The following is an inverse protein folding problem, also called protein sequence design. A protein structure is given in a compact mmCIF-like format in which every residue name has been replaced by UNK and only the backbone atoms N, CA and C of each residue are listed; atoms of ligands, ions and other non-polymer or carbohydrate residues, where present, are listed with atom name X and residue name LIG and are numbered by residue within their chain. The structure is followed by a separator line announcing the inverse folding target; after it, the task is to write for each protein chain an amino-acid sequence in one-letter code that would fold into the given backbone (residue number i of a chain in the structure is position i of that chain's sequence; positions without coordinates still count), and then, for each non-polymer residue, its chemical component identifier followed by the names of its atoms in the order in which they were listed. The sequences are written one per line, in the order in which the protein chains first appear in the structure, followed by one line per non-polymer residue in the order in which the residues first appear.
data_IF_805476759084
#
_entry.id   IF_805476759084
#
_cell.length_a   1.000
_cell.length_b   1.000
_cell.length_c   1.000
_cell.angle_alpha   90.00
_cell.angle_beta   90.00
_cell.angle_gamma   90.00
#
_symmetry.space_group_name_H-M   'P 1'
#
loop_
_entity.id
_entity.type
_entity.pdbx_description
1 polymer ?
#
# COMPACT_ATOMS: atom_id res chain seq x y z
N UNK A 1 -19.38 -73.20 3.89
CA UNK A 1 -18.79 -72.41 4.84
C UNK A 1 -17.98 -71.28 4.19
N UNK A 2 -18.68 -69.78 4.23
CA UNK A 2 -18.88 -68.99 4.07
C UNK A 2 -18.53 -68.03 4.80
N UNK A 3 -17.06 -67.51 4.48
CA UNK A 3 -16.01 -66.36 5.40
C UNK A 3 -16.85 -64.98 5.71
N UNK A 4 -16.83 -64.43 7.25
CA UNK A 4 -17.14 -62.73 6.83
C UNK A 4 -16.15 -62.14 6.31
N UNK A 5 -17.02 -60.93 5.77
CA UNK A 5 -16.12 -59.99 4.83
C UNK A 5 -15.41 -58.82 5.80
N UNK A 6 -14.16 -58.53 5.65
CA UNK A 6 -13.77 -57.53 6.54
C UNK A 6 -14.41 -55.76 6.75
N UNK A 7 -14.36 -55.40 7.97
CA UNK A 7 -15.08 -54.21 7.53
C UNK A 7 -14.03 -53.23 7.09
N UNK A 8 -15.11 -52.10 6.72
CA UNK A 8 -14.11 -50.88 6.16
C UNK A 8 -13.61 -49.97 7.18
N UNK A 9 -12.48 -49.20 6.72
CA UNK A 9 -11.63 -48.80 7.52
C UNK A 9 -12.12 -47.06 7.31
N UNK A 10 -12.37 -46.18 8.73
CA UNK A 10 -12.68 -45.42 8.73
C UNK A 10 -11.99 -44.21 7.88
N UNK A 11 -12.71 -42.93 7.15
CA UNK A 11 -11.72 -42.09 5.99
C UNK A 11 -11.11 -41.13 7.14
N UNK A 12 -10.05 -40.63 6.13
CA UNK A 12 -9.43 -39.60 7.06
C UNK A 12 -10.24 -38.19 7.47
N UNK A 13 -10.16 -37.17 8.28
CA UNK A 13 -10.25 -35.75 7.88
C UNK A 13 -10.35 -35.44 7.45
N UNK A 14 -11.14 -33.98 7.20
CA UNK A 14 -10.90 -33.12 5.52
C UNK A 14 -9.86 -32.16 5.70
N UNK A 15 -9.40 -31.69 4.97
CA UNK A 15 -8.21 -30.47 5.57
C UNK A 15 -8.80 -29.27 5.96
N UNK A 16 -7.99 -28.45 6.56
CA UNK A 16 -8.52 -27.40 7.26
C UNK A 16 -8.65 -25.92 6.29
N UNK A 17 -9.16 -25.31 6.33
CA UNK A 17 -9.39 -24.56 5.30
C UNK A 17 -8.36 -23.41 5.38
N UNK A 18 -7.40 -23.15 4.29
CA UNK A 18 -6.75 -22.51 4.03
C UNK A 18 -7.07 -20.80 4.88
N UNK A 19 -5.75 -20.10 5.42
CA UNK A 19 -6.59 -18.33 5.94
C UNK A 19 -6.48 -17.66 4.71
N UNK A 20 -7.59 -16.79 5.16
CA UNK A 20 -8.34 -15.75 3.64
C UNK A 20 -7.11 -14.83 3.60
N UNK A 21 -7.02 -14.52 2.51
CA UNK A 21 -5.94 -13.16 2.63
C UNK A 21 -6.08 -11.78 3.66
N UNK A 22 -5.00 -11.06 4.00
CA UNK A 22 -5.24 -9.96 4.46
C UNK A 22 -6.28 -9.04 3.59
N UNK A 23 -7.49 -8.49 4.25
CA UNK A 23 -8.29 -6.84 3.62
C UNK A 23 -7.09 -6.13 2.80
N UNK A 24 -7.75 -5.54 1.79
CA UNK A 24 -6.22 -4.78 1.39
C UNK A 24 -6.71 -3.21 2.32
N UNK A 25 -5.45 -2.47 2.35
CA UNK A 25 -5.19 -1.23 3.67
C UNK A 25 -6.08 -0.44 2.73
N UNK A 26 -7.37 0.65 3.71
CA UNK A 26 -8.53 1.11 3.30
C UNK A 26 -8.19 2.49 4.07
N UNK A 27 -8.55 3.53 3.46
CA UNK A 27 -8.02 5.15 4.01
C UNK A 27 -8.77 5.09 5.84
N UNK A 28 -7.93 5.50 6.44
CA UNK A 28 -8.46 5.73 7.80
C UNK A 28 -10.19 6.39 8.12
N UNK A 29 -10.80 6.02 9.48
CA UNK A 29 -12.25 6.61 9.59
C UNK A 29 -12.15 8.29 9.66
N UNK A 30 -11.17 8.90 9.82
CA UNK A 30 -10.16 10.50 10.11
C UNK A 30 -9.76 11.34 8.97
N UNK A 31 -9.29 10.27 7.64
CA UNK A 31 -9.34 10.55 6.37
C UNK A 31 -7.59 10.47 6.51
N UNK A 32 -7.09 10.68 5.39
CA UNK A 32 -5.32 10.94 5.14
C UNK A 32 -4.93 12.40 4.52
N UNK A 33 -4.09 13.21 5.03
CA UNK A 33 -3.13 13.95 4.47
C UNK A 33 -2.58 14.05 3.62
N UNK A 34 -3.13 14.69 2.49
CA UNK A 34 -2.04 14.82 1.21
C UNK A 34 -1.26 16.24 1.72
N UNK A 35 0.18 16.14 1.89
CA UNK A 35 0.81 17.59 2.12
C UNK A 35 2.20 17.85 0.86
N UNK A 36 2.43 18.88 1.09
CA UNK A 36 3.01 19.46 0.18
C UNK A 36 4.88 18.83 -0.40
N UNK A 37 5.12 18.79 -0.76
CA UNK A 37 6.28 17.65 -1.29
C UNK A 37 7.67 18.94 -0.41
N UNK A 38 7.69 20.09 -0.43
CA UNK A 38 8.67 20.38 -0.17
C UNK A 38 8.37 21.27 1.58
N UNK A 39 7.35 22.09 1.70
CA UNK A 39 6.91 22.54 2.71
C UNK A 39 6.51 21.89 4.07
N UNK A 40 5.56 20.49 3.47
CA UNK A 40 4.82 19.85 3.85
C UNK A 40 3.62 20.48 4.28
N UNK A 41 2.90 21.66 3.91
CA UNK A 41 1.88 21.98 4.15
C UNK A 41 0.64 21.00 3.89
N UNK A 42 -0.70 21.15 4.13
CA UNK A 42 -1.88 20.29 3.94
C UNK A 42 -2.14 21.11 2.98
N UNK A 43 -2.33 19.81 2.05
CA UNK A 43 -3.36 20.64 0.66
C UNK A 43 -4.59 19.98 1.02
N UNK A 44 -5.07 18.55 1.29
CA UNK A 44 -6.17 17.94 0.95
C UNK A 44 -6.23 16.70 1.91
N UNK A 45 -7.39 16.82 2.36
CA UNK A 45 -7.83 15.12 2.81
C UNK A 45 -8.94 14.29 2.13
N UNK A 46 -7.77 13.14 2.06
CA UNK A 46 -8.66 12.12 1.12
C UNK A 46 -9.60 11.07 2.18
N UNK A 47 -10.47 10.81 2.15
CA UNK A 47 -11.66 10.53 2.83
C UNK A 47 -11.89 8.50 2.45
N UNK A 48 -12.25 8.08 3.14
CA UNK A 48 -12.65 6.80 3.37
C UNK A 48 -14.21 6.74 2.36
N UNK A 49 -14.55 6.05 1.72
CA UNK A 49 -15.79 5.61 0.73
C UNK A 49 -15.89 6.80 -0.26
N UNK A 50 -15.06 7.50 -0.85
CA UNK A 50 -14.73 8.56 -1.71
C UNK A 50 -13.33 8.92 -2.66
N UNK A 51 -12.61 8.59 -1.37
CA UNK A 51 -10.95 8.79 -2.39
C UNK A 51 -9.95 7.62 -2.69
N UNK A 52 -10.33 6.73 -2.37
CA UNK A 52 -9.75 5.96 -2.43
C UNK A 52 -9.26 5.17 -3.86
N UNK A 53 -9.42 6.14 -5.28
CA UNK A 53 -8.58 5.79 -6.07
C UNK A 53 -8.45 7.25 -6.21
N UNK A 54 -8.37 8.07 -5.90
CA UNK A 54 -7.77 9.63 -6.00
C UNK A 54 -6.05 9.04 -6.12
N UNK A 55 -5.64 9.90 -7.00
CA UNK A 55 -3.67 9.65 -7.49
C UNK A 55 -3.45 11.08 -7.69
N UNK A 56 -4.31 12.32 -7.49
CA UNK A 56 -3.70 13.57 -8.05
C UNK A 56 -5.48 14.08 -7.10
N UNK A 57 -4.22 15.89 -6.66
CA UNK A 57 -5.05 16.98 -6.35
C UNK A 57 -4.68 17.78 -6.99
N UNK A 58 -5.65 18.95 -6.94
CA UNK A 58 -6.04 20.34 -8.33
C UNK A 58 -4.68 21.17 -7.36
N UNK A 59 -3.28 20.93 -7.57
CA UNK A 59 -2.50 21.48 -7.04
C UNK A 59 -1.12 21.15 -7.52
N UNK A 60 -0.02 22.31 -7.88
CA UNK A 60 0.95 22.30 -9.20
C UNK A 60 0.93 21.05 -10.18
N UNK A 61 1.67 20.41 -9.56
CA UNK A 61 1.84 19.32 -10.84
C UNK A 61 0.87 18.08 -10.35
N UNK A 62 -0.19 18.37 -9.63
CA UNK A 62 -1.23 17.48 -8.98
C UNK A 62 -1.17 15.94 -8.78
N UNK A 63 0.09 15.03 -9.04
CA UNK A 63 0.42 13.85 -8.62
C UNK A 63 0.91 13.80 -7.32
N UNK A 64 -0.20 12.91 -6.88
CA UNK A 64 0.41 12.49 -5.29
C UNK A 64 1.36 11.14 -5.67
N UNK A 65 2.49 11.80 -4.76
CA UNK A 65 3.60 10.57 -4.23
C UNK A 65 3.39 9.92 -2.72
N UNK A 66 4.06 9.00 -3.01
CA UNK A 66 3.88 8.35 -1.62
C UNK A 66 4.94 8.41 -0.80
N UNK A 67 4.53 8.87 0.66
CA UNK A 67 5.57 8.56 2.25
C UNK A 67 5.20 7.71 3.05
N UNK A 68 6.45 6.57 3.14
CA UNK A 68 6.04 6.23 4.24
C UNK A 68 7.24 6.25 5.70
N UNK A 69 6.70 6.06 6.35
CA UNK A 69 7.14 6.04 7.83
C UNK A 69 7.73 5.34 8.26
N UNK A 70 8.90 5.56 9.69
CA UNK A 70 9.69 4.63 10.61
C UNK A 70 9.04 4.64 12.17
N UNK A 71 8.32 3.58 12.07
CA UNK A 71 7.40 3.29 13.53
C UNK A 71 8.70 2.94 14.77
N UNK A 72 9.88 3.65 14.36
CA UNK A 72 10.74 3.32 15.38
C UNK A 72 11.36 4.82 15.77
N UNK A 73 11.29 5.88 14.91
CA UNK A 73 12.15 7.21 14.59
C UNK A 73 11.03 8.15 14.43
N UNK A 74 9.78 7.69 14.29
CA UNK A 74 8.47 8.30 13.60
C UNK A 74 9.69 9.65 12.51
N UNK A 75 10.37 9.27 11.56
CA UNK A 75 10.95 9.70 10.36
C UNK A 75 10.07 9.37 8.81
N UNK A 76 9.42 10.48 8.00
CA UNK A 76 8.83 9.89 7.53
C UNK A 76 10.09 10.08 5.83
N UNK A 77 9.98 9.24 5.15
CA UNK A 77 10.62 8.94 3.70
C UNK A 77 9.98 8.50 2.46
N UNK A 78 10.77 9.77 1.23
CA UNK A 78 9.87 9.29 0.03
C UNK A 78 11.00 8.76 -0.91
N UNK A 79 12.47 8.11 0.01
CA UNK A 79 13.15 7.14 -0.96
C UNK A 79 13.72 6.03 0.09
N UNK A 80 14.07 5.23 -0.32
CA UNK A 80 14.84 4.05 0.28
C UNK A 80 16.31 3.99 0.27
N UNK A 81 17.43 3.68 0.86
CA UNK A 81 18.93 4.05 0.92
C UNK A 81 19.09 5.67 0.08
N UNK A 82 19.02 5.70 -1.05
CA UNK A 82 19.80 7.15 -1.87
C UNK A 82 18.57 7.55 -2.38
N UNK A 83 18.87 8.90 -2.73
CA UNK A 83 17.52 9.86 -3.29
C UNK A 83 18.33 10.34 -4.46
N UNK A 84 17.82 9.19 -5.54
CA UNK A 84 17.58 8.87 -6.39
C UNK A 84 16.88 8.26 -7.44
N UNK A 85 16.80 8.19 -9.10
CA UNK A 85 16.01 6.92 -9.45
C UNK A 85 15.85 5.99 -8.86
N UNK A 86 16.78 5.09 -8.56
CA UNK A 86 16.78 3.65 -8.03
C UNK A 86 15.73 3.99 -6.14
N UNK A 87 16.21 4.62 -5.43
CA UNK A 87 15.77 4.91 -4.31
C UNK A 87 14.53 5.23 -4.31
N UNK A 88 13.60 6.64 -5.14
CA UNK A 88 12.54 7.48 -4.50
C UNK A 88 11.78 6.10 -5.21
N UNK A 89 10.31 5.90 -4.39
CA UNK A 89 9.20 5.67 -4.01
C UNK A 89 8.59 5.15 -5.27
N UNK A 90 8.66 6.86 -6.26
CA UNK A 90 7.51 7.00 -6.93
C UNK A 90 8.39 7.84 -7.83
N UNK A 91 9.51 7.63 -8.36
CA UNK A 91 10.86 7.69 -9.28
C UNK A 91 11.25 9.38 -9.23
N UNK A 92 11.61 9.94 -9.49
CA UNK A 92 12.58 11.51 -9.47
C UNK A 92 11.85 11.97 -10.55
N UNK A 93 11.33 13.55 -9.87
CA UNK A 93 10.52 14.23 -10.38
C UNK A 93 11.33 15.57 -11.51
N UNK A 94 12.28 15.21 -11.57
CA UNK A 94 13.45 16.09 -12.56
C UNK A 94 13.37 16.14 -13.66
N UNK A 95 12.68 15.12 -14.41
CA UNK A 95 12.23 14.72 -16.03
C UNK A 95 10.90 15.50 -16.45
N UNK A 96 11.63 16.67 -16.61
CA UNK A 96 10.62 17.90 -16.84
C UNK A 96 9.86 17.75 -18.18
N UNK A 97 9.96 16.77 -18.99
CA UNK A 97 9.80 16.49 -20.21
C UNK A 97 8.37 15.63 -20.35
N UNK A 98 8.34 14.49 -19.43
CA UNK A 98 6.98 13.68 -18.85
C UNK A 98 5.93 13.96 -18.55
N UNK A 99 5.37 13.96 -18.68
CA UNK A 99 3.30 14.14 -18.69
C UNK A 99 3.39 13.22 -17.05
N UNK A 100 4.21 12.13 -16.76
CA UNK A 100 4.25 11.47 -15.50
C UNK A 100 5.30 11.68 -14.96
N UNK A 101 6.07 12.80 -14.56
CA UNK A 101 7.75 13.10 -13.68
C UNK A 101 7.57 12.43 -12.37
N UNK A 102 6.44 11.59 -11.86
CA UNK A 102 6.75 10.38 -11.38
C UNK A 102 5.75 9.45 -11.22
N UNK A 103 5.84 8.28 -10.41
CA UNK A 103 4.45 7.08 -10.71
C UNK A 103 3.43 7.80 -10.03
N UNK A 104 2.35 7.99 -9.87
CA UNK A 104 1.46 8.09 -9.24
C UNK A 104 0.63 7.14 -8.18
N UNK A 105 0.45 7.35 -6.80
CA UNK A 105 0.11 6.47 -6.08
C UNK A 105 -1.18 6.76 -5.03
N UNK A 106 -2.10 5.41 -5.17
CA UNK A 106 -3.48 6.06 -4.33
C UNK A 106 -3.11 6.16 -2.82
N UNK A 107 -3.92 6.02 -1.66
CA UNK A 107 -3.84 5.36 -0.16
C UNK A 107 -3.29 4.05 -0.16
N UNK A 108 -4.37 3.16 -0.84
CA UNK A 108 -3.71 1.88 -0.87
C UNK A 108 -2.67 1.19 -0.91
N UNK A 109 -2.18 2.11 -2.52
CA UNK A 109 -1.20 1.69 -3.06
C UNK A 109 0.03 1.90 -2.26
N UNK A 110 0.20 3.33 -1.41
CA UNK A 110 0.97 3.84 -0.67
C UNK A 110 1.18 2.79 0.83
N UNK A 111 0.04 2.46 1.46
CA UNK A 111 0.07 1.72 2.78
C UNK A 111 0.84 0.47 2.27
N UNK A 112 0.53 -0.40 0.89
CA UNK A 112 0.69 -1.70 0.84
C UNK A 112 2.37 -1.54 0.51
N UNK A 113 2.88 -0.58 -0.06
CA UNK A 113 4.30 -0.55 -0.31
C UNK A 113 4.87 0.01 0.99
N UNK A 114 4.61 0.60 1.64
CA UNK A 114 5.13 0.73 3.10
C UNK A 114 5.06 -0.48 3.88
N UNK A 115 4.36 -1.42 3.67
CA UNK A 115 3.94 -1.95 4.67
C UNK A 115 4.93 -3.13 4.10
N UNK A 116 5.07 -3.44 2.83
CA UNK A 116 6.81 -4.39 2.06
C UNK A 116 7.49 -3.93 2.30
N UNK A 117 7.91 -2.63 3.48
CA UNK A 117 9.31 -2.44 3.46
C UNK A 117 9.83 -2.09 5.16
N UNK A 118 8.18 -2.70 6.10
CA UNK A 118 7.88 -2.24 7.45
C UNK A 118 8.03 -1.47 7.62
N UNK A 119 7.65 0.06 6.93
CA UNK A 119 7.10 1.06 7.10
C UNK A 119 5.67 1.32 7.35
N UNK A 120 5.16 2.57 7.77
CA UNK A 120 3.75 3.17 7.59
C UNK A 120 3.52 4.05 6.67
#
# INVERSE_FOLDING_TARGET
PSSPLPSPSPSPPPPSPSPSPPSPPVIPSGGSAVVDGTTGEFLSCLLPGRDEMTTQIPHERQLIAPQCCSPTDDKCTRFIGANNDDGCLAGFSDKEDDPNYITPFTYNKTAALCASLNLT
#
